data_IF_807546098389
#
_entry.id   IF_807546098389
#
_cell.length_a   1.000
_cell.length_b   1.000
_cell.length_c   1.000
_cell.angle_alpha   90.00
_cell.angle_beta   90.00
_cell.angle_gamma   90.00
#
_symmetry.space_group_name_H-M   'P 1'
#
loop_
_entity.id
_entity.type
_entity.pdbx_description
1 polymer ?
#
# COMPACT_ATOMS: atom_id res chain seq x y z
N UNK A 1 -13.10 -15.90 28.94
CA UNK A 1 -12.98 -14.47 27.79
C UNK A 1 -11.78 -14.18 27.49
N UNK A 2 -11.22 -14.51 26.25
CA UNK A 2 -9.62 -14.09 25.64
C UNK A 2 -9.32 -12.83 25.73
N UNK A 3 -8.30 -12.75 26.96
CA UNK A 3 -7.67 -11.35 26.90
C UNK A 3 -7.20 -11.03 26.11
N UNK A 4 -7.69 -10.33 24.62
CA UNK A 4 -7.60 -9.34 23.52
C UNK A 4 -6.61 -8.21 23.85
N UNK A 5 -5.66 -8.23 25.07
CA UNK A 5 -4.46 -7.39 25.38
C UNK A 5 -3.76 -7.69 23.03
N UNK A 6 -3.82 -5.61 23.21
CA UNK A 6 -2.98 -5.18 22.22
C UNK A 6 -2.03 -5.84 21.75
N UNK A 7 -1.78 -6.70 21.42
CA UNK A 7 -0.63 -7.58 20.77
C UNK A 7 0.04 -6.46 19.45
N UNK A 8 1.05 -5.72 19.70
CA UNK A 8 1.73 -4.61 19.05
C UNK A 8 2.16 -5.31 17.86
N UNK A 9 2.07 -5.06 16.80
CA UNK A 9 2.16 -5.57 15.28
C UNK A 9 3.87 -5.10 15.43
N UNK A 10 4.80 -5.89 15.32
CA UNK A 10 5.66 -5.75 15.15
C UNK A 10 6.57 -6.28 14.41
N UNK A 11 7.48 -5.45 13.30
CA UNK A 11 7.83 -6.20 12.29
C UNK A 11 9.34 -6.49 12.65
N UNK A 12 10.48 -7.29 12.30
CA UNK A 12 11.50 -7.90 12.49
C UNK A 12 12.62 -7.10 11.84
N UNK A 13 13.73 -6.22 11.91
CA UNK A 13 14.29 -5.02 11.82
C UNK A 13 15.56 -5.95 10.70
N UNK A 14 15.88 -7.22 10.61
CA UNK A 14 17.05 -7.62 9.51
C UNK A 14 17.13 -7.24 8.66
N UNK A 15 15.73 -7.37 7.44
CA UNK A 15 15.89 -6.90 6.81
C UNK A 15 16.45 -5.31 6.03
N UNK A 16 15.42 -5.17 6.61
CA UNK A 16 15.71 -3.04 7.06
C UNK A 16 16.82 -2.11 6.84
N UNK A 17 17.67 -2.34 7.98
CA UNK A 17 18.92 -2.26 7.51
C UNK A 17 19.64 -2.31 6.00
N UNK A 18 19.26 -3.48 5.75
CA UNK A 18 19.97 -3.77 4.03
C UNK A 18 19.46 -2.94 3.22
N UNK A 19 18.00 -2.71 3.43
CA UNK A 19 17.39 -1.90 2.40
C UNK A 19 17.79 -0.52 2.31
N UNK A 20 17.68 -0.20 3.51
CA UNK A 20 18.34 1.14 3.57
C UNK A 20 19.43 1.66 3.09
N UNK A 21 20.47 0.53 3.39
CA UNK A 21 21.62 1.00 2.67
C UNK A 21 21.43 0.65 1.37
N UNK A 22 20.96 -0.37 0.42
CA UNK A 22 20.65 -0.49 -0.81
C UNK A 22 20.14 0.88 -1.72
N UNK A 23 18.85 1.55 -0.91
CA UNK A 23 17.80 3.23 -1.61
C UNK A 23 19.58 4.12 -1.56
N UNK A 24 20.62 4.02 -0.33
CA UNK A 24 21.41 5.09 -0.16
C UNK A 24 22.69 4.78 -1.54
N UNK A 25 23.23 3.35 -1.61
CA UNK A 25 24.02 3.12 -2.46
C UNK A 25 23.19 3.75 -3.67
N UNK A 26 21.91 3.17 -4.05
CA UNK A 26 21.14 3.75 -5.51
C UNK A 26 21.20 5.10 -6.05
N UNK A 27 20.54 5.89 -4.71
CA UNK A 27 20.10 7.18 -5.08
C UNK A 27 20.91 8.05 -5.89
N UNK A 28 22.61 7.60 -5.44
CA UNK A 28 23.36 8.63 -6.90
C UNK A 28 23.26 8.57 -8.51
N UNK A 29 22.87 7.15 -8.23
CA UNK A 29 21.90 5.94 -9.81
C UNK A 29 20.96 7.03 -10.78
N UNK A 30 20.34 7.65 -9.52
CA UNK A 30 18.85 8.14 -10.32
C UNK A 30 18.71 9.66 -10.12
N UNK A 31 17.71 9.99 -11.29
CA UNK A 31 17.05 11.41 -11.07
C UNK A 31 16.27 11.73 -10.54
N UNK A 32 15.36 10.52 -10.25
CA UNK A 32 14.37 10.63 -9.35
C UNK A 32 13.66 9.68 -8.46
N UNK A 33 12.36 9.48 -7.79
CA UNK A 33 12.20 8.82 -6.82
C UNK A 33 10.61 8.59 -7.28
N UNK A 34 9.65 7.20 -7.51
CA UNK A 34 8.43 7.25 -7.88
C UNK A 34 8.27 6.21 -6.48
N UNK A 35 7.45 6.84 -5.40
CA UNK A 35 6.90 5.82 -4.28
C UNK A 35 5.30 5.79 -4.60
N UNK A 36 4.97 4.35 -4.34
CA UNK A 36 4.18 4.06 -4.18
C UNK A 36 3.84 3.45 -2.57
N UNK A 37 2.27 3.98 -2.56
CA UNK A 37 1.08 4.02 -1.36
C UNK A 37 0.12 3.32 -1.80
N UNK A 38 -0.57 2.27 -0.98
CA UNK A 38 -2.24 2.07 -1.02
C UNK A 38 -3.40 2.83 -0.62
N UNK A 39 -3.53 3.92 -1.75
CA UNK A 39 -4.74 4.63 -1.54
C UNK A 39 -6.10 4.20 -0.30
N UNK A 40 -5.97 3.20 0.25
CA UNK A 40 -6.96 2.78 1.11
C UNK A 40 -6.70 3.37 2.80
N UNK A 41 -4.67 3.47 2.58
CA UNK A 41 -4.05 3.91 3.68
C UNK A 41 -2.78 5.28 3.55
N UNK A 42 -3.25 6.43 2.59
CA UNK A 42 -2.16 6.74 1.98
C UNK A 42 -1.25 7.37 3.15
N UNK A 43 -1.38 8.03 4.35
CA UNK A 43 -0.83 8.17 5.37
C UNK A 43 0.35 6.79 5.93
N UNK A 44 -0.79 6.16 6.52
CA UNK A 44 -0.17 4.76 7.22
C UNK A 44 0.99 4.01 5.94
N UNK A 45 0.32 4.17 4.62
CA UNK A 45 1.75 3.19 3.78
C UNK A 45 2.66 4.42 3.12
N UNK A 46 2.79 5.73 3.51
CA UNK A 46 3.78 6.31 3.62
C UNK A 46 5.12 6.27 4.55
N UNK A 47 6.14 5.91 4.19
CA UNK A 47 7.27 5.37 5.28
C UNK A 47 7.96 6.91 5.31
N UNK A 48 7.90 7.05 6.66
CA UNK A 48 8.68 8.73 7.06
C UNK A 48 9.89 8.54 6.68
N UNK A 49 10.81 7.17 7.04
CA UNK A 49 12.01 7.93 6.90
C UNK A 49 12.52 7.74 5.30
N UNK A 50 11.85 7.49 3.99
CA UNK A 50 11.78 7.89 3.03
C UNK A 50 12.02 9.41 3.07
N UNK A 51 11.49 10.14 3.17
CA UNK A 51 11.48 11.84 3.53
C UNK A 51 12.95 12.16 3.82
N UNK A 52 14.21 11.79 4.27
CA UNK A 52 15.20 11.93 4.79
C UNK A 52 16.42 10.94 4.43
N UNK A 53 15.82 9.89 3.66
CA UNK A 53 16.74 9.16 2.45
C UNK A 53 17.03 9.43 0.96
N UNK A 54 15.81 9.92 1.05
CA UNK A 54 15.91 10.15 -0.32
C UNK A 54 15.56 12.47 -0.78
N UNK A 55 16.37 12.84 0.03
CA UNK A 55 16.00 13.95 0.16
C UNK A 55 16.97 14.73 -0.58
N UNK A 56 15.99 15.52 -1.87
CA UNK A 56 16.79 16.33 -2.31
C UNK A 56 16.98 15.74 -4.05
N UNK A 57 16.02 14.39 -3.77
CA UNK A 57 15.51 13.75 -5.05
C UNK A 57 13.92 14.81 -5.69
N UNK A 58 13.45 14.84 -6.74
CA UNK A 58 11.90 15.02 -7.10
C UNK A 58 11.47 13.38 -6.71
N UNK A 59 10.25 13.83 -6.52
CA UNK A 59 9.36 12.80 -6.03
C UNK A 59 8.12 12.43 -6.46
N UNK A 60 7.68 11.40 -6.88
CA UNK A 60 6.22 11.08 -7.16
C UNK A 60 5.44 10.14 -6.52
N UNK A 61 4.11 10.48 -6.22
CA UNK A 61 3.63 9.64 -5.31
C UNK A 61 2.34 8.60 -6.05
N UNK A 62 2.51 7.76 -5.84
CA UNK A 62 1.27 7.16 -6.78
C UNK A 62 0.36 5.93 -6.06
N UNK A 63 -0.96 6.77 -5.65
CA UNK A 63 -1.88 6.50 -4.58
C UNK A 63 -2.48 5.10 -5.66
N UNK A 64 -1.51 3.78 -5.27
CA UNK A 64 -2.15 3.03 -6.08
C UNK A 64 -3.32 2.02 -5.48
N UNK A 65 -3.92 1.00 -5.94
CA UNK A 65 -5.25 0.42 -5.69
C UNK A 65 -6.35 1.80 -5.43
N UNK A 66 -6.21 2.38 -6.33
CA UNK A 66 -7.26 3.68 -6.30
C UNK A 66 -9.32 3.15 -6.70
N UNK A 67 -9.03 1.92 -7.60
CA UNK A 67 -10.25 1.21 -7.45
C UNK A 67 -11.14 0.29 -6.57
N UNK A 68 -10.45 0.40 -5.30
CA UNK A 68 -10.72 0.06 -3.94
C UNK A 68 -11.05 0.59 -3.26
N UNK A 69 -10.36 2.02 -3.24
CA UNK A 69 -10.10 2.88 -2.11
C UNK A 69 -11.40 4.42 -2.25
N UNK A 70 -11.94 5.19 -1.65
CA UNK A 70 -12.58 5.86 -1.63
C UNK A 70 -12.61 7.39 -2.91
N UNK A 71 -12.67 7.44 -3.29
CA UNK A 71 -12.75 8.41 -4.87
C UNK A 71 -12.25 9.80 -4.24
N UNK A 72 -13.63 10.25 -3.49
CA UNK A 72 -13.35 11.94 -2.75
C UNK A 72 -11.96 11.64 -1.43
N UNK A 73 -11.96 11.10 -0.58
CA UNK A 73 -10.46 11.01 0.14
C UNK A 73 -9.32 10.74 -0.97
N UNK A 74 -9.39 10.11 -1.76
CA UNK A 74 -8.27 10.33 -2.40
C UNK A 74 -7.77 11.53 -3.36
N UNK A 75 -8.93 12.06 -3.62
CA UNK A 75 -8.75 13.40 -4.15
C UNK A 75 -8.09 14.44 -3.27
N UNK A 76 -8.99 14.47 -2.06
CA UNK A 76 -8.53 15.21 -0.48
C UNK A 76 -6.93 14.93 -0.40
N UNK A 77 -6.81 13.38 -0.53
CA UNK A 77 -5.00 13.07 -0.46
C UNK A 77 -4.01 13.60 -1.57
N UNK A 78 -4.56 14.07 -2.82
CA UNK A 78 -4.11 14.54 -3.50
C UNK A 78 -3.21 15.94 -3.70
N UNK A 79 -4.56 16.52 -3.23
CA UNK A 79 -4.61 17.87 -2.87
C UNK A 79 -3.48 18.30 -1.46
N UNK A 80 -3.61 17.67 -0.75
CA UNK A 80 -3.02 17.22 0.76
C UNK A 80 -1.04 17.41 0.06
N UNK A 81 -1.53 16.31 -0.33
CA UNK A 81 0.15 15.96 -1.11
C UNK A 81 0.90 17.09 -1.47
N UNK A 82 -0.08 17.85 -2.76
CA UNK A 82 0.12 18.98 -3.70
C UNK A 82 0.57 20.15 -3.03
N UNK A 83 -0.37 20.51 -1.73
CA UNK A 83 -0.32 21.68 -0.60
C UNK A 83 1.61 21.09 0.15
N UNK A 84 2.16 19.97 0.17
CA UNK A 84 3.42 19.62 0.52
C UNK A 84 4.57 20.00 -0.17
N UNK A 85 3.88 20.74 -1.26
CA UNK A 85 5.10 20.61 -2.66
C UNK A 85 5.02 18.95 -3.83
N UNK A 86 4.70 17.81 -3.01
CA UNK A 86 4.65 16.81 -3.62
C UNK A 86 3.74 16.72 -4.85
N UNK A 87 4.22 15.64 -5.63
CA UNK A 87 2.94 15.21 -6.79
C UNK A 87 2.98 14.11 -7.00
N UNK A 88 1.36 13.79 -6.83
CA UNK A 88 0.47 12.76 -6.29
C UNK A 88 -0.32 12.63 -7.68
N UNK A 89 -0.94 10.90 -8.01
CA UNK A 89 -1.23 10.57 -8.76
C UNK A 89 -2.14 9.26 -8.51
N UNK A 90 -3.41 9.28 -8.61
CA UNK A 90 -4.14 8.11 -8.46
C UNK A 90 -4.60 6.63 -9.40
N UNK A 91 -4.05 5.65 -9.23
CA UNK A 91 -3.49 4.80 -10.13
C UNK A 91 -4.13 3.77 -9.96
N UNK A 92 -3.91 2.42 -10.55
CA UNK A 92 -4.74 1.28 -10.71
C UNK A 92 -3.66 0.90 -11.44
N UNK A 93 -2.80 0.04 -11.10
CA UNK A 93 -1.69 -0.76 -11.28
C UNK A 93 -2.14 -2.01 -12.34
N UNK A 94 -3.29 -2.60 -11.57
CA UNK A 94 -3.72 -4.01 -11.92
C UNK A 94 -5.01 -3.73 -13.55
N UNK A 95 -5.16 -2.83 -13.10
CA UNK A 95 -5.81 -2.32 -15.04
C UNK A 95 -5.53 -1.05 -15.53
N UNK A 96 -4.01 -0.70 -15.25
CA UNK A 96 -3.61 0.23 -15.80
C UNK A 96 -4.25 1.74 -15.83
N UNK A 97 -5.54 1.88 -15.20
CA UNK A 97 -5.89 3.10 -15.09
C UNK A 97 -5.24 4.19 -14.22
N UNK A 98 -5.50 5.66 -14.97
CA UNK A 98 -4.43 6.43 -14.20
C UNK A 98 -2.99 6.99 -14.79
N UNK A 99 -2.47 5.36 -15.07
CA UNK A 99 -0.54 5.11 -15.44
C UNK A 99 -1.07 5.59 -16.64
N UNK A 100 -1.80 6.37 -17.69
CA UNK A 100 -1.20 7.08 -19.03
C UNK A 100 -0.63 8.64 -18.38
N UNK A 101 -1.30 9.30 -17.29
CA UNK A 101 -0.68 10.67 -16.99
C UNK A 101 0.96 10.29 -16.08
N UNK A 102 1.44 9.03 -16.44
CA UNK A 102 2.76 8.75 -15.57
C UNK A 102 3.35 9.55 -15.99
N UNK A 103 3.76 9.60 -17.44
CA UNK A 103 5.22 9.61 -18.03
C UNK A 103 5.24 11.24 -18.29
N UNK A 104 3.87 11.65 -18.90
CA UNK A 104 4.07 13.19 -18.87
C UNK A 104 4.32 13.63 -17.47
N UNK A 105 3.88 13.46 -16.43
CA UNK A 105 4.03 13.77 -15.16
C UNK A 105 5.90 14.04 -15.08
N UNK A 106 6.33 12.53 -15.06
CA UNK A 106 7.81 12.71 -15.12
C UNK A 106 8.49 13.64 -15.62
N UNK A 107 8.30 13.24 -16.92
CA UNK A 107 8.84 14.79 -18.06
C UNK A 107 8.75 16.16 -17.08
N UNK A 108 7.23 16.67 -16.58
CA UNK A 108 7.01 17.66 -15.75
C UNK A 108 7.90 18.00 -14.64
N UNK A 109 8.17 16.81 -13.64
CA UNK A 109 8.95 17.12 -12.92
C UNK A 109 10.25 16.77 -12.51
N UNK A 110 10.93 16.25 -13.81
CA UNK A 110 11.84 16.28 -14.00
C UNK A 110 12.68 17.19 -15.02
N UNK A 111 11.73 18.07 -15.30
CA UNK A 111 11.93 19.22 -16.53
C UNK A 111 13.56 19.92 -16.22
N UNK A 112 13.54 20.13 -15.10
CA UNK A 112 15.01 20.69 -14.26
C UNK A 112 16.92 19.87 -14.79
N UNK A 113 16.13 18.47 -14.62
CA UNK A 113 17.23 17.37 -14.81
C UNK A 113 17.13 17.20 -16.83
N UNK A 114 16.37 17.52 -16.88
CA UNK A 114 16.00 17.30 -18.44
C UNK A 114 16.61 18.22 -19.47
N UNK A 115 16.53 19.31 -18.90
CA UNK A 115 17.22 20.92 -19.31
C UNK A 115 18.78 20.70 -18.96
N UNK A 116 19.16 20.68 -17.65
CA UNK A 116 20.97 20.31 -17.69
C UNK A 116 21.59 19.31 -18.14
N UNK A 117 20.63 17.75 -18.73
CA UNK A 117 21.06 17.49 -19.73
C UNK A 117 21.40 17.82 -21.04
N UNK A 118 20.39 18.30 -21.43
CA UNK A 118 20.53 19.23 -23.07
C UNK A 118 21.44 20.10 -22.80
N UNK A 119 21.97 20.84 -21.62
CA UNK A 119 23.15 21.65 -22.11
C UNK A 119 24.23 21.00 -21.49
N UNK A 120 24.10 20.02 -21.03
CA UNK A 120 26.04 19.23 -21.18
C UNK A 120 25.92 18.46 -22.06
N UNK A 121 25.37 18.92 -23.29
CA UNK A 121 25.40 17.48 -24.61
C UNK A 121 24.90 15.59 -23.96
N UNK A 122 24.04 16.02 -23.47
CA UNK A 122 23.33 14.69 -22.56
C UNK A 122 22.01 14.38 -23.50
N UNK A 123 21.65 15.10 -24.67
CA UNK A 123 20.15 15.16 -24.72
C UNK A 123 19.85 13.36 -25.39
N UNK A 124 18.79 13.28 -24.85
CA UNK A 124 18.31 11.98 -25.02
C UNK A 124 18.53 10.89 -24.12
N UNK A 125 19.61 11.56 -22.63
CA UNK A 125 20.08 10.55 -21.59
C UNK A 125 18.90 9.85 -21.40
N UNK A 126 18.49 8.53 -20.70
CA UNK A 126 17.41 8.09 -20.38
C UNK A 126 17.19 8.60 -18.62
N UNK A 127 15.62 9.00 -18.30
CA UNK A 127 15.61 9.44 -17.11
C UNK A 127 15.59 8.21 -16.38
N UNK A 128 16.13 7.91 -15.21
CA UNK A 128 16.33 7.18 -14.19
C UNK A 128 15.60 7.12 -12.89
N UNK A 129 14.65 6.70 -12.13
CA UNK A 129 13.80 6.57 -11.33
C UNK A 129 13.83 5.34 -10.82
N UNK A 130 13.92 5.25 -9.12
CA UNK A 130 13.97 4.50 -8.40
C UNK A 130 12.43 4.46 -7.65
N UNK A 131 12.35 2.67 -7.50
CA UNK A 131 10.56 2.90 -6.97
C UNK A 131 10.95 2.36 -5.77
N UNK A 132 9.93 3.07 -5.09
CA UNK A 132 9.78 2.60 -3.46
C UNK A 132 8.49 2.08 -3.21
N UNK A 133 8.38 1.66 -1.45
CA UNK A 133 7.18 1.93 -1.26
C UNK A 133 7.20 0.35 0.18
N UNK A 134 6.16 0.47 0.82
CA UNK A 134 5.94 -0.94 1.62
C UNK A 134 5.79 -2.07 0.91
N UNK A 135 5.86 -2.92 1.20
CA UNK A 135 5.48 -4.62 0.87
C UNK A 135 4.27 -4.62 0.42
N UNK A 136 3.43 -5.09 -0.76
CA UNK A 136 2.58 -5.23 -1.42
C UNK A 136 1.18 -3.84 -1.48
N UNK A 137 2.14 -2.96 -1.97
CA UNK A 137 1.49 -1.85 -2.58
C UNK A 137 1.37 -1.61 -3.57
N UNK A 138 2.36 -2.98 -4.26
CA UNK A 138 2.17 -3.00 -6.10
C UNK A 138 3.08 -2.63 -6.77
N UNK A 139 4.34 -2.13 -6.17
CA UNK A 139 5.53 -1.97 -6.82
C UNK A 139 6.18 -2.94 -8.17
N UNK A 140 6.03 -4.10 -8.00
CA UNK A 140 5.98 -5.07 -9.29
C UNK A 140 5.30 -4.59 -10.22
N UNK A 141 3.82 -4.96 -10.01
CA UNK A 141 2.29 -4.64 -10.64
C UNK A 141 2.79 -3.37 -11.80
N UNK A 142 3.38 -2.13 -11.05
CA UNK A 142 3.45 -1.11 -11.59
C UNK A 142 4.39 -1.12 -12.51
N UNK A 143 5.89 -1.65 -12.05
CA UNK A 143 6.49 -1.90 -12.96
C UNK A 143 6.13 -2.80 -13.97
N UNK A 144 5.71 -4.12 -13.94
CA UNK A 144 5.12 -5.21 -15.19
C UNK A 144 4.35 -4.14 -16.38
N UNK A 145 3.59 -3.64 -15.92
CA UNK A 145 2.37 -2.57 -16.18
C UNK A 145 3.24 -1.92 -17.35
N UNK A 146 4.08 -0.82 -16.92
CA UNK A 146 4.97 0.15 -17.39
C UNK A 146 5.58 -0.60 -18.38
N UNK A 147 6.50 -1.72 -18.19
CA UNK A 147 7.68 -2.21 -18.72
C UNK A 147 6.52 -2.94 -20.03
N UNK A 148 5.18 -3.33 -20.13
CA UNK A 148 5.09 -3.48 -20.96
C UNK A 148 4.58 -5.56 -20.80
N UNK A 149 5.45 -6.15 -20.76
CA UNK A 149 5.61 -7.14 -20.31
C UNK A 149 5.85 -7.95 -18.87
N UNK A 150 5.65 -8.88 -18.63
CA UNK A 150 5.64 -9.42 -17.14
C UNK A 150 7.13 -10.12 -16.90
N UNK A 151 8.00 -9.11 -16.87
CA UNK A 151 9.30 -9.16 -16.76
C UNK A 151 9.58 -9.04 -14.59
N UNK A 152 8.84 -8.46 -14.22
CA UNK A 152 9.32 -8.70 -12.35
C UNK A 152 8.01 -9.78 -12.25
N UNK A 153 8.57 -10.52 -10.97
CA UNK A 153 7.28 -11.64 -10.88
C UNK A 153 6.71 -11.07 -9.78
N UNK A 154 5.56 -10.74 -10.44
CA UNK A 154 4.28 -10.27 -8.87
C UNK A 154 4.03 -11.72 -8.16
N UNK A 155 4.10 -11.33 -7.13
CA UNK A 155 3.53 -12.39 -5.56
C UNK A 155 2.99 -11.72 -5.07
N UNK A 156 1.41 -12.68 -4.59
CA UNK A 156 0.96 -11.25 -3.37
C UNK A 156 1.48 -12.02 -1.86
N UNK A 157 2.72 -12.46 -2.14
CA UNK A 157 3.73 -12.69 -0.83
C UNK A 157 4.77 -11.43 -0.51
N UNK A 158 4.47 -10.78 0.49
CA UNK A 158 5.65 -9.55 0.78
C UNK A 158 6.91 -10.12 0.96
N UNK A 159 7.88 -9.31 0.54
CA UNK A 159 9.70 -9.91 0.17
C UNK A 159 9.96 -10.86 -0.84
N UNK A 160 8.87 -10.73 -1.65
CA UNK A 160 9.43 -11.10 -3.12
C UNK A 160 10.49 -10.51 -4.61
N UNK A 161 10.76 -9.32 -4.26
CA UNK A 161 11.67 -8.97 -4.92
C UNK A 161 13.15 -8.72 -3.85
N UNK A 162 14.13 -9.91 -4.20
CA UNK A 162 15.29 -9.76 -3.80
C UNK A 162 16.78 -8.99 -3.86
N UNK A 163 16.32 -8.56 -5.26
CA UNK A 163 17.60 -7.91 -5.86
C UNK A 163 17.07 -6.63 -6.60
N UNK A 164 18.08 -5.57 -6.65
CA UNK A 164 17.86 -4.18 -7.95
C UNK A 164 17.76 -4.81 -9.37
N UNK A 165 16.90 -4.09 -10.11
CA UNK A 165 17.04 -4.86 -11.23
C UNK A 165 15.82 -3.44 -12.05
N UNK A 166 16.86 -2.90 -13.34
CA UNK A 166 16.35 -1.88 -14.24
C UNK A 166 15.21 -2.49 -15.28
N UNK A 167 14.63 -1.49 -15.70
CA UNK A 167 12.96 -1.90 -16.53
C UNK A 167 13.26 -0.57 -17.46
N UNK A 168 13.06 -0.69 -18.65
CA UNK A 168 12.89 0.47 -19.49
C UNK A 168 11.66 0.24 -19.79
N UNK A 169 10.87 1.47 -19.47
CA UNK A 169 9.29 1.55 -19.66
C UNK A 169 8.89 2.75 -21.01
N UNK A 170 9.52 3.51 -21.62
CA UNK A 170 9.49 3.83 -22.68
C UNK A 170 9.47 5.46 -22.40
N UNK A 171 9.34 5.97 -23.22
CA UNK A 171 9.58 7.35 -23.05
C UNK A 171 10.79 8.30 -22.39
N UNK A 172 11.78 7.17 -23.01
CA UNK A 172 13.57 7.31 -22.22
C UNK A 172 13.16 7.37 -21.06
N UNK A 173 12.53 6.51 -20.45
CA UNK A 173 12.48 6.40 -18.83
C UNK A 173 12.98 4.88 -18.18
N UNK A 174 13.95 4.79 -17.36
CA UNK A 174 14.13 3.28 -17.20
C UNK A 174 14.21 3.42 -15.34
N UNK A 175 13.34 2.29 -14.75
CA UNK A 175 12.51 2.15 -13.28
C UNK A 175 13.45 0.54 -12.82
N UNK A 176 14.17 1.25 -11.27
CA UNK A 176 14.93 0.10 -10.66
C UNK A 176 13.56 -0.18 -9.78
N UNK A 177 13.21 -1.64 -10.25
CA UNK A 177 12.81 -1.81 -8.82
C UNK A 177 13.81 -2.49 -7.43
N UNK A 178 12.96 -1.79 -6.22
CA UNK A 178 13.85 -2.21 -4.81
C UNK A 178 12.74 -2.80 -4.10
N UNK A 179 13.65 -4.03 -2.92
CA UNK A 179 12.37 -4.57 -2.23
C UNK A 179 11.72 -3.72 -1.51
N UNK A 180 10.76 -3.83 -1.17
CA UNK A 180 9.49 -3.48 -0.11
C UNK A 180 10.45 -2.93 1.49
N UNK A 181 10.05 -1.62 1.72
CA UNK A 181 10.55 -1.22 2.84
C UNK A 181 9.35 -0.58 3.85
N UNK A 182 9.62 -1.31 4.87
CA UNK A 182 8.90 -0.93 6.39
C UNK A 182 9.63 -0.23 7.32
N UNK A 183 9.11 0.66 8.34
CA UNK A 183 10.34 1.17 9.26
C UNK A 183 10.24 0.10 10.20
N UNK A 184 11.12 0.04 11.27
CA UNK A 184 11.22 -0.92 12.71
C UNK A 184 10.28 -0.95 13.36
N UNK A 185 9.20 0.17 13.37
CA UNK A 185 8.74 0.64 14.67
C UNK A 185 7.65 1.84 14.03
N UNK A 186 6.56 0.94 14.63
CA UNK A 186 5.52 1.96 14.27
C UNK A 186 5.00 2.77 15.86
N UNK A 187 5.63 4.26 15.71
CA UNK A 187 5.17 4.91 16.98
C UNK A 187 3.97 5.02 17.52
N UNK A 188 2.62 4.72 16.00
CA UNK A 188 1.28 4.67 16.34
C UNK A 188 1.41 3.76 15.96
N UNK A 189 0.43 2.66 17.14
CA UNK A 189 -0.30 1.90 16.89
C UNK A 189 -1.48 1.65 15.42
N UNK A 190 -2.01 2.28 15.73
CA UNK A 190 -3.29 2.41 14.64
C UNK A 190 -2.35 1.80 12.75
N UNK A 191 -1.24 2.52 12.77
CA UNK A 191 -0.56 2.61 11.79
C UNK A 191 0.02 0.95 11.26
N UNK A 192 0.45 0.61 12.14
CA UNK A 192 0.64 -0.70 12.35
C UNK A 192 -0.53 -1.64 11.97
N UNK A 193 -1.62 -1.24 12.62
CA UNK A 193 -2.85 -2.07 12.01
C UNK A 193 -3.72 -2.16 11.00
N UNK A 194 -3.74 -0.52 10.77
CA UNK A 194 -3.73 -0.27 9.28
C UNK A 194 -3.30 -0.85 8.15
N UNK A 195 -1.78 -1.05 7.96
CA UNK A 195 -0.83 -2.17 7.38
C UNK A 195 -0.68 -3.32 7.64
N UNK A 196 -0.99 -4.12 8.40
CA UNK A 196 -1.73 -5.47 8.78
C UNK A 196 -2.81 -5.51 7.98
N UNK A 197 -4.21 -4.44 8.03
CA UNK A 197 -5.77 -4.57 6.94
C UNK A 197 -5.17 -4.83 5.78
N UNK A 198 -3.97 -3.81 5.18
CA UNK A 198 -3.61 -4.20 3.76
C UNK A 198 -2.83 -5.26 3.29
N UNK A 199 -2.69 -5.92 4.36
CA UNK A 199 -1.54 -7.20 4.25
C UNK A 199 0.19 -6.87 3.90
N UNK A 200 0.27 -5.59 4.17
CA UNK A 200 1.72 -4.94 3.89
C UNK A 200 2.41 -5.58 5.47
N UNK A 201 1.63 -6.08 5.93
CA UNK A 201 2.61 -7.09 7.01
C UNK A 201 2.21 -8.45 6.59
N UNK A 202 3.10 -9.06 7.11
CA UNK A 202 2.72 -11.06 6.74
C UNK A 202 1.53 -11.77 7.68
N UNK A 203 1.35 -11.82 7.37
CA UNK A 203 -0.07 -12.31 8.26
C UNK A 203 -0.03 -13.87 9.33
N UNK A 204 1.18 -14.41 8.69
CA UNK A 204 2.34 -15.18 10.08
C UNK A 204 3.06 -14.45 10.86
N UNK A 205 2.80 -13.52 10.62
CA UNK A 205 3.31 -12.73 12.07
C UNK A 205 2.16 -11.54 13.12
N UNK A 206 1.51 -11.90 12.47
CA UNK A 206 0.16 -11.60 13.11
C UNK A 206 -1.50 -12.69 13.54
N UNK A 207 -1.74 -12.57 14.51
CA UNK A 207 -3.17 -12.95 15.12
C UNK A 207 -4.33 -12.51 13.83
N UNK A 208 -4.26 -12.99 13.09
CA UNK A 208 -5.14 -12.78 12.16
C UNK A 208 -6.88 -12.54 12.56
N UNK A 209 -6.99 -13.48 13.50
CA UNK A 209 -8.50 -13.10 14.17
C UNK A 209 -8.53 -12.02 15.00
N UNK A 210 -7.63 -11.76 15.87
CA UNK A 210 -7.19 -10.77 16.30
C UNK A 210 -7.53 -9.57 15.50
N UNK A 211 -7.08 -9.40 14.26
CA UNK A 211 -6.67 -8.70 13.57
C UNK A 211 -8.03 -7.74 12.41
N UNK A 212 -8.52 -9.24 12.25
CA UNK A 212 -9.47 -8.97 11.63
C UNK A 212 -11.03 -8.29 12.57
N UNK A 213 -10.98 -8.71 13.99
CA UNK A 213 -11.69 -8.31 14.88
C UNK A 213 -11.34 -7.00 14.90
N UNK A 214 -10.07 -6.09 15.19
CA UNK A 214 -10.19 -4.67 14.66
C UNK A 214 -10.43 -4.07 13.73
N UNK A 215 -10.36 -4.80 12.14
CA UNK A 215 -10.65 -4.34 11.49
C UNK A 215 -11.95 -4.13 11.22
N UNK A 216 -12.93 -5.06 11.97
CA UNK A 216 -14.13 -5.32 11.93
C UNK A 216 -14.86 -4.23 12.76
N UNK A 217 -14.21 -3.91 14.19
CA UNK A 217 -14.53 -2.93 15.54
C UNK A 217 -14.81 -1.50 14.60
N UNK A 218 -13.62 -1.36 13.67
CA UNK A 218 -13.41 -0.08 12.79
C UNK A 218 -14.19 0.52 11.73
N UNK A 219 -14.48 -0.75 11.34
CA UNK A 219 -15.56 -0.52 10.40
C UNK A 219 -16.77 -0.55 10.53
N UNK A 220 -17.62 -0.93 11.69
CA UNK A 220 -18.64 -1.15 12.54
C UNK A 220 -19.05 0.63 13.03
N UNK A 221 -18.15 0.77 13.28
CA UNK A 221 -18.12 2.19 14.09
C UNK A 221 -18.06 3.69 12.74
N UNK A 222 -17.46 3.17 11.82
CA UNK A 222 -17.29 4.42 10.71
C UNK A 222 -17.72 4.09 9.03
N UNK A 223 -17.88 2.59 9.18
CA UNK A 223 -18.95 2.14 7.42
C UNK A 223 -19.99 0.91 7.65
N UNK A 224 -20.41 1.13 9.22
CA UNK A 224 -21.38 -0.22 9.06
C UNK A 224 -22.16 -0.53 8.03
N UNK A 225 -23.11 0.37 7.18
CA UNK A 225 -23.55 0.00 6.23
C UNK A 225 -22.50 -0.99 5.12
N UNK A 226 -21.45 -0.60 5.33
CA UNK A 226 -20.11 -1.96 3.99
C UNK A 226 -20.28 -3.52 4.49
N UNK A 227 -20.34 -3.57 5.73
CA UNK A 227 -20.60 -4.81 7.01
C UNK A 227 -22.25 -5.52 6.30
N UNK A 228 -23.20 -4.36 6.85
CA UNK A 228 -24.49 -4.81 6.35
C UNK A 228 -24.81 -5.65 4.73
N UNK A 229 -24.54 -4.26 3.80
CA UNK A 229 -24.38 -4.89 2.51
C UNK A 229 -24.22 -6.11 1.96
N UNK A 230 -22.61 -6.41 2.39
CA UNK A 230 -21.99 -7.31 2.13
C UNK A 230 -22.25 -8.91 2.69
N UNK A 231 -22.48 -8.70 4.06
CA UNK A 231 -23.13 -9.69 5.10
C UNK A 231 -24.52 -10.33 5.37
N UNK A 232 -25.30 -9.60 5.08
CA UNK A 232 -26.54 -9.60 5.43
C UNK A 232 -26.79 -9.67 7.25
N UNK A 233 -25.99 -8.75 7.81
CA UNK A 233 -25.90 -9.00 9.23
C UNK A 233 -26.53 -7.10 9.86
N UNK A 234 -27.20 -7.39 10.74
CA UNK A 234 -27.18 -6.28 11.89
C UNK A 234 -26.10 -5.76 12.34
N UNK A 235 -25.78 -4.61 12.28
CA UNK A 235 -24.40 -3.88 13.23
C UNK A 235 -24.79 -2.81 13.74
N UNK A 236 -24.30 -2.50 14.99
CA UNK A 236 -24.85 -1.45 15.96
C UNK A 236 -23.26 -0.85 16.00
N UNK A 237 -22.90 0.70 16.51
CA UNK A 237 -21.86 0.94 16.86
C UNK A 237 -20.96 0.54 18.36
N UNK A 238 -21.81 -0.51 19.12
CA UNK A 238 -21.62 -0.90 20.29
C UNK A 238 -20.86 -1.88 20.10
N UNK A 239 -21.21 -2.86 19.10
CA UNK A 239 -20.73 -4.20 18.91
C UNK A 239 -19.43 -4.23 18.77
N UNK A 240 -18.76 -5.35 19.15
CA UNK A 240 -17.35 -5.82 19.67
C UNK A 240 -16.74 -6.23 18.02
N UNK A 241 -15.99 -5.93 17.45
CA UNK A 241 -15.23 -6.69 16.42
C UNK A 241 -15.14 -8.36 16.50
N UNK A 242 -15.19 -9.17 17.72
CA UNK A 242 -15.73 -9.97 17.40
C UNK A 242 -16.74 -11.05 16.99
N UNK A 243 -17.66 -10.04 18.29
CA UNK A 243 -19.23 -10.16 18.00
C UNK A 243 -20.00 -10.34 16.40
N UNK A 244 -19.38 -9.26 15.47
CA UNK A 244 -19.51 -9.13 14.29
C UNK A 244 -18.88 -9.90 13.68
N UNK A 245 -17.69 -10.55 13.66
CA UNK A 245 -17.28 -11.49 13.06
C UNK A 245 -17.91 -12.96 13.63
N UNK A 246 -18.59 -12.96 14.46
CA UNK A 246 -19.45 -14.51 15.01
C UNK A 246 -20.34 -14.27 14.15
N UNK A 247 -21.15 -13.24 14.32
CA UNK A 247 -22.38 -12.78 13.47
C UNK A 247 -22.42 -13.35 11.96
N UNK A 248 -21.12 -12.74 11.28
CA UNK A 248 -21.04 -12.93 9.72
C UNK A 248 -20.43 -14.78 9.64
N UNK A 249 -19.67 -15.12 10.73
CA UNK A 249 -19.41 -16.52 10.22
C UNK A 249 -20.80 -17.27 10.48
N UNK A 250 -21.59 -17.41 11.46
CA UNK A 250 -22.97 -17.77 11.90
C UNK A 250 -23.88 -17.76 10.36
N UNK A 251 -24.27 -16.35 9.65
CA UNK A 251 -24.64 -15.79 8.47
C UNK A 251 -24.00 -16.88 7.15
N UNK A 252 -22.57 -17.24 7.20
CA UNK A 252 -21.83 -17.77 5.92
C UNK A 252 -22.26 -19.21 6.22
N UNK A 253 -22.58 -19.64 7.28
CA UNK A 253 -22.34 -20.94 7.54
C UNK A 253 -20.63 -21.37 7.74
N UNK A 254 -20.14 -20.60 8.16
CA UNK A 254 -18.44 -21.40 8.37
C UNK A 254 -18.34 -22.02 10.47
N UNK A 255 -18.92 -23.47 10.10
CA UNK A 255 -19.16 -23.77 11.42
C UNK A 255 -17.95 -25.02 11.23
N UNK A 256 -17.50 -25.58 12.57
CA UNK A 256 -16.51 -26.69 12.67
C UNK A 256 -17.72 -27.37 12.48
N UNK A 257 -17.44 -28.84 13.21
CA UNK A 257 -18.09 -29.92 13.56
C UNK A 257 -18.29 -29.75 15.02
N UNK A 258 -19.99 -29.95 15.44
CA UNK A 258 -20.62 -29.53 16.29
C UNK A 258 -21.12 -28.37 16.66
N UNK A 259 -20.81 -27.31 15.51
CA UNK A 259 -21.87 -26.14 15.31
C UNK A 259 -21.41 -25.25 15.79
N UNK A 260 -19.62 -25.07 16.27
CA UNK A 260 -19.42 -23.69 17.00
C UNK A 260 -18.74 -23.12 15.56
N UNK A 261 -18.52 -21.93 16.29
CA UNK A 261 -17.94 -20.94 14.83
C UNK A 261 -16.56 -21.21 14.48
N UNK A 262 -15.95 -21.17 13.10
CA UNK A 262 -14.68 -21.45 12.69
C UNK A 262 -14.46 -19.78 12.63
N UNK A 263 -13.87 -19.31 13.61
CA UNK A 263 -13.35 -18.17 13.27
C UNK A 263 -12.03 -17.87 12.66
N UNK A 264 -11.07 -18.86 12.76
CA UNK A 264 -10.27 -19.06 11.88
C UNK A 264 -10.70 -18.78 10.44
N UNK A 265 -11.23 -19.56 9.94
CA UNK A 265 -11.96 -19.27 8.41
C UNK A 265 -13.03 -18.10 8.10
N UNK A 266 -13.50 -17.47 9.11
CA UNK A 266 -14.30 -16.07 8.83
C UNK A 266 -13.13 -15.18 9.25
N UNK A 267 -12.39 -15.37 9.85
CA UNK A 267 -11.04 -14.04 9.82
C UNK A 267 -10.66 -14.40 8.23
N UNK A 268 -9.96 -15.00 7.74
CA UNK A 268 -9.73 -15.39 6.21
C UNK A 268 -10.41 -14.71 5.14
N UNK A 269 -11.65 -15.11 5.13
CA UNK A 269 -12.09 -14.84 4.27
C UNK A 269 -13.06 -13.17 4.31
N UNK A 270 -13.24 -12.49 5.40
CA UNK A 270 -13.09 -11.01 5.88
C UNK A 270 -12.00 -10.43 5.68
N UNK A 271 -10.87 -11.08 6.06
CA UNK A 271 -9.75 -10.18 5.50
C UNK A 271 -9.42 -9.53 4.00
N UNK A 272 -9.59 -10.89 3.21
CA UNK A 272 -8.74 -11.23 2.02
C UNK A 272 -10.32 -10.64 0.78
N UNK A 273 -11.93 -10.40 1.64
CA UNK A 273 -12.86 -9.47 0.76
C UNK A 273 -12.37 -8.35 1.32
N UNK A 274 -12.37 -7.61 2.64
CA UNK A 274 -11.68 -6.38 2.61
C UNK A 274 -10.94 -5.78 1.99
N UNK A 275 -9.65 -6.59 1.52
CA UNK A 275 -8.54 -6.56 0.48
C UNK A 275 -8.32 -6.84 -0.77
N UNK A 276 -9.80 -7.79 -0.49
CA UNK A 276 -10.15 -7.51 -2.25
C UNK A 276 -11.18 -6.40 -2.86
N UNK A 277 -11.93 -5.26 -1.70
CA UNK A 277 -12.48 -4.41 -2.31
C UNK A 277 -14.36 -4.96 -2.55
N UNK A 278 -14.23 -5.68 -1.67
CA UNK A 278 -15.54 -6.98 -2.25
C UNK A 278 -16.67 -5.98 -0.92
N UNK A 279 -15.99 -5.21 0.26
CA UNK A 279 -16.92 -4.42 0.97
C UNK A 279 -16.81 -3.23 1.06
N UNK A 280 -16.87 -2.69 -0.25
CA UNK A 280 -16.63 -1.51 -1.32
C UNK A 280 -15.55 -0.54 -1.38
N UNK A 281 -15.54 0.67 -1.69
CA UNK A 281 -14.45 1.19 -1.97
C UNK A 281 -14.42 2.48 -0.42
N UNK A 282 -13.31 2.13 0.11
CA UNK A 282 -13.23 2.91 1.38
C UNK A 282 -11.53 3.38 1.58
N UNK A 283 -11.53 4.48 2.00
CA UNK A 283 -10.26 5.10 2.59
C UNK A 283 -10.57 5.06 4.50
N UNK A 284 -9.73 4.38 4.94
CA UNK A 284 -9.47 4.35 6.36
C UNK A 284 -8.94 5.45 7.34
N UNK A 285 -8.27 6.57 6.07
CA UNK A 285 -7.61 7.79 7.13
C UNK A 285 -7.50 8.87 6.18
N UNK A 286 -7.88 10.23 6.77
CA UNK A 286 -8.28 11.14 5.99
C UNK A 286 -6.92 12.31 6.25
N UNK A 287 -6.58 13.33 5.32
CA UNK A 287 -6.00 14.20 5.51
C UNK A 287 -6.55 15.27 6.38
N UNK A 288 -5.75 16.02 7.38
CA UNK A 288 -5.59 17.14 8.14
C UNK A 288 -6.40 18.37 7.60
#
# INVERSE_FOLDING_TARGET
>A
MADFQKQKVQWFPGHMAKTRRQIKEMLPLVDGVVELLDARVPYSSANPELDSLVRGKPRIMLLNKCDVADPAATKRWIAAFAAQGKTALAVDCRSGKGLSAFLPTVQQVLKKTIEKNTQRGMAGKPLRLMVVGIPNTGKSSFINRMAGKNRAKVADKAGVTRQNQWFAVGGGIELLDTPGVLWPKFDDPEVGDRLAFIGSVKDEVTDLETLTCRLLEVLGRTRPQAIIQRYGIEVDEYMQGWEILEAIGRKRGFLMRGGEIDYNRSAVIVADEFRGGKLGRMTLELPE
#
